data_IF_844877502496
#
_entry.id   IF_844877502496
#
_cell.length_a   1.000
_cell.length_b   1.000
_cell.length_c   1.000
_cell.angle_alpha   90.00
_cell.angle_beta   90.00
_cell.angle_gamma   90.00
#
_symmetry.space_group_name_H-M   'P 1'
#
loop_
_entity.id
_entity.type
_entity.pdbx_description
1 polymer ?
#
# COMPACT_ATOMS: atom_id res chain seq x y z
N UNK A 1 -5.74 1.65 31.66
CA UNK A 1 -5.35 1.64 30.31
C UNK A 1 -5.74 0.17 29.68
N UNK A 2 -6.85 0.17 29.18
CA UNK A 2 -6.64 -1.50 28.11
C UNK A 2 -5.93 -0.42 26.78
N UNK A 3 -5.18 -1.35 26.32
CA UNK A 3 -4.37 -1.22 25.21
C UNK A 3 -5.12 -1.22 24.14
N UNK A 4 -5.52 -0.30 23.14
CA UNK A 4 -6.71 -0.64 22.32
C UNK A 4 -6.11 -1.16 20.86
N UNK A 5 -6.33 -2.40 21.06
CA UNK A 5 -6.45 -2.90 19.54
C UNK A 5 -6.68 -2.88 18.16
N UNK A 6 -6.56 -1.61 18.38
CA UNK A 6 -7.18 -1.26 16.75
C UNK A 6 -5.91 -1.30 15.65
N UNK A 7 -6.42 -2.28 14.37
CA UNK A 7 -5.96 -1.76 13.22
C UNK A 7 -4.68 -2.29 13.17
N UNK A 8 -4.68 -3.39 13.08
CA UNK A 8 -3.78 -4.35 11.81
C UNK A 8 -4.44 -4.23 10.83
N UNK A 9 -4.65 -3.34 9.78
CA UNK A 9 -5.13 -3.82 8.31
C UNK A 9 -3.37 -4.11 8.03
N UNK A 10 -3.26 -5.43 8.06
CA UNK A 10 -2.26 -6.00 6.62
C UNK A 10 -3.27 -5.84 5.51
N UNK A 11 -2.45 -4.67 4.43
CA UNK A 11 -2.61 -5.01 3.21
C UNK A 11 -3.02 -6.19 2.73
N UNK A 12 -4.14 -7.25 3.13
CA UNK A 12 -3.75 -8.57 2.27
C UNK A 12 -4.00 -8.16 1.03
N UNK A 13 -3.11 -7.45 0.17
CA UNK A 13 -2.75 -8.19 -0.88
C UNK A 13 -1.28 -8.76 -1.12
N UNK A 14 -1.26 -10.00 -0.99
CA UNK A 14 -0.04 -10.87 -1.61
C UNK A 14 1.43 -9.65 -1.66
N UNK A 15 1.88 -9.62 -0.29
CA UNK A 15 3.34 -8.99 -0.36
C UNK A 15 3.80 -10.15 0.43
N UNK A 16 4.37 -11.18 -0.47
CA UNK A 16 5.83 -11.78 -0.75
C UNK A 16 5.63 -13.14 0.50
N UNK A 17 4.91 -14.13 0.35
CA UNK A 17 5.74 -15.30 0.47
C UNK A 17 6.86 -15.54 0.10
N UNK A 18 8.15 -16.04 0.79
CA UNK A 18 9.76 -16.22 0.61
C UNK A 18 9.06 -17.45 -0.54
N UNK A 19 9.72 -16.17 -2.07
CA UNK A 19 9.56 -17.21 -3.54
C UNK A 19 10.68 -18.05 -2.98
N UNK A 20 10.56 -19.40 -3.64
CA UNK A 20 10.97 -20.32 -4.24
C UNK A 20 11.92 -20.27 -5.31
N UNK A 21 11.35 -19.62 -6.43
CA UNK A 21 11.90 -19.03 -7.68
C UNK A 21 11.75 -17.80 -8.18
N UNK A 22 12.86 -17.31 -9.01
CA UNK A 22 12.93 -16.08 -9.54
C UNK A 22 13.01 -16.04 -10.46
N UNK A 23 12.77 -15.97 -11.66
CA UNK A 23 12.56 -15.64 -13.48
C UNK A 23 12.83 -17.47 -13.63
N UNK A 24 12.55 -18.85 -13.14
CA UNK A 24 12.84 -20.06 -13.43
C UNK A 24 13.50 -20.51 -12.94
N UNK A 25 14.36 -19.57 -11.88
CA UNK A 25 15.91 -20.43 -11.29
C UNK A 25 15.15 -20.28 -9.05
N UNK A 26 15.75 -21.66 -9.20
CA UNK A 26 15.25 -22.01 -7.66
C UNK A 26 16.09 -20.56 -6.68
N UNK A 27 15.69 -19.91 -5.71
CA UNK A 27 15.95 -19.12 -4.62
C UNK A 27 17.11 -19.93 -3.70
N UNK A 28 18.27 -19.36 -3.73
CA UNK A 28 19.50 -20.11 -2.88
C UNK A 28 19.23 -20.07 -1.73
N UNK A 29 18.16 -20.16 -0.61
CA UNK A 29 17.94 -19.98 0.69
C UNK A 29 18.49 -20.48 1.92
N UNK A 30 19.29 -21.72 1.49
CA UNK A 30 20.40 -22.98 2.26
C UNK A 30 21.67 -22.52 2.01
N UNK A 31 22.00 -21.36 1.33
CA UNK A 31 23.49 -21.11 1.21
C UNK A 31 23.72 -20.53 2.42
N UNK A 32 24.84 -19.86 2.72
CA UNK A 32 25.45 -18.80 3.88
C UNK A 32 25.57 -17.10 3.45
N UNK A 33 25.53 -16.54 4.06
CA UNK A 33 25.44 -15.10 3.61
C UNK A 33 26.76 -15.23 2.42
N UNK A 34 28.16 -15.50 3.02
CA UNK A 34 29.47 -15.51 2.43
C UNK A 34 28.82 -16.15 0.87
N UNK A 35 28.39 -17.34 1.41
CA UNK A 35 28.28 -18.04 -0.05
C UNK A 35 27.53 -17.03 -1.04
N UNK A 36 26.44 -16.59 -0.50
CA UNK A 36 25.43 -15.60 -1.58
C UNK A 36 26.30 -14.33 -1.95
N UNK A 37 26.85 -13.85 -1.12
CA UNK A 37 27.38 -12.42 -1.38
C UNK A 37 28.64 -12.87 -2.59
N UNK A 38 29.78 -13.89 -1.96
CA UNK A 38 30.51 -15.01 -3.71
C UNK A 38 29.76 -14.48 -4.61
N UNK A 39 28.62 -15.20 -4.53
CA UNK A 39 27.82 -14.91 -6.16
C UNK A 39 27.51 -14.18 -6.34
N UNK A 40 26.96 -13.25 -5.51
CA UNK A 40 26.42 -11.75 -5.91
C UNK A 40 26.99 -11.14 -6.87
N UNK A 41 28.93 -10.93 -6.07
CA UNK A 41 29.61 -10.62 -6.53
C UNK A 41 30.11 -11.16 -8.36
N UNK A 42 29.80 -12.66 -8.44
CA UNK A 42 30.46 -13.06 -9.40
C UNK A 42 29.33 -13.42 -10.40
N UNK A 43 28.07 -12.46 -10.14
CA UNK A 43 27.32 -12.80 -10.86
C UNK A 43 27.28 -11.92 -12.78
N UNK A 44 27.34 -12.92 -13.57
CA UNK A 44 27.02 -12.57 -14.91
C UNK A 44 25.94 -12.14 -15.31
N UNK A 45 24.75 -12.09 -14.67
CA UNK A 45 23.63 -11.25 -15.18
C UNK A 45 22.46 -11.07 -14.30
N UNK A 46 21.70 -10.15 -15.16
CA UNK A 46 20.40 -9.97 -13.71
C UNK A 46 19.60 -11.20 -13.09
N UNK A 47 19.50 -12.65 -13.76
CA UNK A 47 19.02 -13.61 -13.03
C UNK A 47 20.03 -14.34 -12.11
N UNK A 48 21.02 -14.18 -11.95
CA UNK A 48 21.82 -14.65 -11.29
C UNK A 48 21.97 -14.17 -10.01
N UNK A 49 22.29 -12.25 -10.44
CA UNK A 49 21.76 -11.29 -9.38
C UNK A 49 20.93 -11.28 -8.42
N UNK A 50 19.70 -11.14 -9.33
CA UNK A 50 18.33 -10.99 -8.58
C UNK A 50 17.95 -12.01 -7.63
N UNK A 51 18.68 -13.50 -7.79
CA UNK A 51 18.29 -14.82 -6.82
C UNK A 51 18.84 -14.42 -5.76
N UNK A 52 20.31 -13.93 -5.90
CA UNK A 52 21.11 -13.58 -4.73
C UNK A 52 20.67 -12.70 -3.91
N UNK A 53 20.29 -11.75 -4.04
CA UNK A 53 19.49 -10.38 -3.67
C UNK A 53 18.46 -10.87 -3.24
N UNK A 54 17.46 -11.42 -3.44
CA UNK A 54 16.00 -12.01 -3.08
C UNK A 54 16.55 -13.14 -1.14
N UNK A 55 17.72 -13.98 -2.43
CA UNK A 55 18.36 -14.85 -0.85
C UNK A 55 18.49 -14.42 0.17
N UNK A 56 19.71 -13.14 -0.01
CA UNK A 56 19.90 -12.33 1.15
C UNK A 56 18.90 -11.19 1.59
N UNK A 57 18.33 -10.79 1.08
CA UNK A 57 16.80 -10.37 1.74
C UNK A 57 16.30 -10.77 2.64
N UNK A 58 16.36 -12.17 2.81
CA UNK A 58 15.43 -13.18 3.85
C UNK A 58 16.58 -13.22 5.13
N UNK A 59 17.62 -13.31 5.03
CA UNK A 59 18.96 -13.18 6.29
C UNK A 59 18.46 -12.25 6.72
N UNK A 60 18.35 -12.55 8.46
CA UNK A 60 18.27 -11.53 9.61
C UNK A 60 19.91 -11.87 10.05
N UNK A 61 20.93 -11.04 9.23
CA UNK A 61 22.37 -10.37 8.75
C UNK A 61 22.72 -9.35 8.56
N UNK A 62 23.34 -8.64 9.14
CA UNK A 62 23.99 -7.48 9.17
C UNK A 62 25.05 -7.33 7.90
N UNK A 63 26.10 -8.24 7.75
CA UNK A 63 26.34 -8.51 6.65
C UNK A 63 26.09 -8.59 5.17
N UNK A 64 24.97 -9.50 5.30
CA UNK A 64 23.68 -9.43 3.94
C UNK A 64 23.38 -8.14 3.61
N UNK A 65 22.92 -7.07 4.59
CA UNK A 65 22.50 -6.09 4.30
C UNK A 65 23.30 -5.18 4.07
N UNK A 66 24.64 -4.81 4.51
CA UNK A 66 25.80 -4.62 4.02
C UNK A 66 26.27 -4.48 2.65
N UNK A 67 26.19 -6.21 2.12
CA UNK A 67 26.81 -6.52 0.85
C UNK A 67 25.60 -5.72 0.04
N UNK A 68 24.22 -5.66 -0.19
CA UNK A 68 23.48 -5.02 -1.02
C UNK A 68 23.39 -3.45 -1.02
N UNK A 69 23.88 -2.86 0.30
CA UNK A 69 23.74 -1.77 -0.01
C UNK A 69 24.38 -0.69 -1.39
N UNK A 70 25.84 -1.38 -1.51
CA UNK A 70 26.43 0.02 -2.84
C UNK A 70 25.49 0.06 -4.24
N UNK A 71 24.75 -1.70 -4.16
CA UNK A 71 23.77 -1.36 -5.21
C UNK A 71 22.76 -0.56 -5.54
N UNK A 72 22.42 0.16 -4.32
CA UNK A 72 21.42 1.59 -4.52
C UNK A 72 21.78 2.51 -5.06
N UNK A 73 23.00 2.68 -5.52
CA UNK A 73 23.64 3.53 -6.51
C UNK A 73 24.34 3.01 -7.67
N UNK A 74 24.38 1.73 -7.63
CA UNK A 74 24.78 1.33 -8.94
C UNK A 74 24.41 1.96 -10.24
N UNK A 75 25.66 1.83 -11.28
CA UNK A 75 25.21 2.38 -12.80
C UNK A 75 23.92 1.86 -13.48
N UNK A 76 23.65 0.50 -13.32
CA UNK A 76 22.40 -0.09 -13.91
C UNK A 76 21.20 0.03 -12.87
N UNK A 77 20.68 0.51 -13.98
CA UNK A 77 19.53 1.10 -13.39
C UNK A 77 18.52 -0.15 -12.70
N UNK A 78 18.92 -1.56 -13.66
CA UNK A 78 17.98 -2.64 -13.12
C UNK A 78 18.76 -3.37 -11.97
N UNK A 79 19.58 -2.91 -11.58
CA UNK A 79 20.21 -3.46 -10.39
C UNK A 79 19.94 -2.68 -9.30
N UNK A 80 19.89 -1.23 -9.18
CA UNK A 80 19.14 -0.20 -8.55
C UNK A 80 17.75 -0.40 -8.23
N UNK A 81 17.13 -0.67 -9.00
CA UNK A 81 15.55 -1.22 -8.64
C UNK A 81 15.13 -2.33 -8.19
N UNK A 82 16.19 -3.24 -8.65
CA UNK A 82 15.86 -4.57 -8.27
C UNK A 82 16.23 -4.87 -6.79
N UNK A 83 17.44 -4.10 -6.31
CA UNK A 83 17.73 -3.65 -5.22
C UNK A 83 17.17 -3.11 -4.36
N UNK A 84 16.67 -1.91 -4.50
CA UNK A 84 15.74 -1.17 -3.53
C UNK A 84 14.28 -2.08 -3.15
N UNK A 85 13.57 -2.93 -4.23
CA UNK A 85 13.06 -3.58 -4.44
C UNK A 85 12.67 -4.85 -3.17
N UNK A 86 13.61 -5.13 -2.97
CA UNK A 86 14.16 -6.61 -1.96
C UNK A 86 14.67 -6.01 -0.50
N UNK A 87 15.27 -4.96 -0.37
CA UNK A 87 16.18 -4.54 0.64
C UNK A 87 15.26 -3.89 1.48
N UNK A 88 14.48 -3.32 1.65
CA UNK A 88 13.32 -3.02 2.68
C UNK A 88 13.03 -4.14 3.39
N UNK A 89 12.87 -5.68 3.37
CA UNK A 89 12.62 -6.40 3.83
C UNK A 89 13.36 -6.77 5.02
N UNK A 90 14.98 -6.26 4.88
CA UNK A 90 15.82 -6.60 6.36
C UNK A 90 15.17 -5.64 7.44
N UNK A 91 15.33 -5.57 8.06
CA UNK A 91 15.86 -5.14 9.73
C UNK A 91 16.46 -3.82 9.37
N UNK A 92 17.33 -3.93 9.33
CA UNK A 92 18.72 -3.17 9.05
C UNK A 92 18.01 -2.11 8.41
N UNK A 93 17.00 -2.31 7.14
CA UNK A 93 16.60 -1.05 6.21
C UNK A 93 15.77 0.23 6.78
N UNK A 94 15.64 0.14 7.96
CA UNK A 94 15.17 1.11 8.89
C UNK A 94 15.51 2.27 8.60
N UNK A 95 17.30 2.35 8.20
CA UNK A 95 18.45 3.40 8.14
C UNK A 95 17.74 4.18 6.96
N UNK A 96 17.21 3.02 6.05
CA UNK A 96 16.61 3.50 4.80
C UNK A 96 15.77 4.81 4.60
N UNK A 97 15.33 5.30 5.88
CA UNK A 97 13.86 5.90 6.03
C UNK A 97 14.14 7.34 4.90
N UNK A 98 15.44 7.76 4.68
CA UNK A 98 15.16 9.42 4.01
C UNK A 98 15.38 8.58 2.40
N UNK A 99 16.11 7.41 2.37
CA UNK A 99 15.78 7.43 0.91
C UNK A 99 14.62 6.51 0.35
N UNK A 100 13.68 6.31 1.30
CA UNK A 100 12.36 5.86 0.78
C UNK A 100 11.41 6.98 0.06
N UNK A 101 11.87 8.14 1.40
CA UNK A 101 11.24 9.28 1.28
C UNK A 101 11.38 9.93 -0.17
N UNK A 102 12.82 9.70 -0.75
CA UNK A 102 13.64 10.23 -2.13
C UNK A 102 12.73 9.94 -2.69
N UNK A 103 12.98 8.31 -2.88
CA UNK A 103 11.96 7.12 -3.59
C UNK A 103 10.33 7.74 -4.21
N UNK A 104 9.52 8.20 -2.99
CA UNK A 104 8.31 9.05 -3.06
C UNK A 104 8.29 10.00 -4.01
N UNK A 105 8.95 10.65 -4.02
CA UNK A 105 8.93 12.24 -4.37
C UNK A 105 9.81 12.28 -6.06
N UNK A 106 10.25 10.95 -6.33
CA UNK A 106 10.93 11.08 -7.35
C UNK A 106 9.71 10.95 -8.62
N UNK A 107 10.10 10.56 -10.19
CA UNK A 107 9.31 11.11 -11.08
C UNK A 107 9.15 9.47 -11.66
N UNK A 108 10.29 8.74 -11.52
CA UNK A 108 10.61 7.58 -11.75
C UNK A 108 9.25 6.38 -11.05
N UNK A 109 8.00 6.01 -11.89
CA UNK A 109 7.26 5.42 -11.23
C UNK A 109 7.29 3.80 -10.80
N UNK A 110 8.14 3.33 -11.25
CA UNK A 110 8.91 1.87 -10.80
C UNK A 110 9.34 2.14 -9.03
N UNK A 111 10.47 3.10 -9.02
CA UNK A 111 10.67 3.58 -7.48
C UNK A 111 9.76 4.00 -6.96
N UNK A 112 8.75 4.58 -7.29
CA UNK A 112 7.54 4.94 -6.52
C UNK A 112 6.85 3.55 -6.29
N UNK A 113 6.51 2.86 -7.07
CA UNK A 113 5.84 1.49 -6.68
C UNK A 113 6.62 0.50 -5.73
N UNK A 114 7.93 0.38 -5.71
CA UNK A 114 8.98 -0.07 -4.66
C UNK A 114 8.76 0.27 -3.35
N UNK A 115 9.01 2.13 -3.07
CA UNK A 115 8.57 2.56 -2.50
C UNK A 115 7.26 2.29 -1.31
N UNK A 116 6.07 2.87 -2.17
CA UNK A 116 4.57 1.86 -1.61
C UNK A 116 4.53 0.87 -1.46
N UNK A 117 5.24 -0.45 -2.08
CA UNK A 117 5.45 -1.90 -1.40
C UNK A 117 6.00 -1.66 0.17
N UNK A 118 7.21 -0.69 0.10
CA UNK A 118 8.03 -0.73 1.01
C UNK A 118 6.96 -0.01 2.54
N UNK A 119 6.50 0.94 2.47
CA UNK A 119 5.67 1.86 2.86
C UNK A 119 4.74 0.80 3.54
N UNK A 120 3.73 0.38 2.65
CA UNK A 120 2.80 -0.92 2.96
C UNK A 120 3.29 -1.55 3.88
N UNK A 121 4.32 -2.16 4.24
CA UNK A 121 4.60 -3.04 5.50
C UNK A 121 4.97 -2.65 7.02
N UNK A 122 4.04 -1.10 7.53
CA UNK A 122 4.13 -0.06 8.47
C UNK A 122 5.25 0.04 9.16
N UNK A 123 6.76 -0.58 8.76
CA UNK A 123 8.03 -0.64 9.09
C UNK A 123 8.42 0.94 9.39
N UNK A 124 7.69 1.42 8.16
CA UNK A 124 8.80 3.31 7.80
C UNK A 124 7.37 4.33 8.18
N UNK A 125 8.45 5.24 9.38
CA UNK A 125 7.58 6.51 9.45
C UNK A 125 7.79 7.34 8.30
N UNK A 126 7.18 7.53 7.42
CA UNK A 126 7.10 9.06 6.41
C UNK A 126 6.01 9.41 6.57
N UNK A 127 6.49 11.03 6.69
CA UNK A 127 5.45 11.93 6.24
C UNK A 127 4.55 12.19 5.78
N UNK A 128 3.47 12.46 6.52
CA UNK A 128 2.01 12.26 5.36
C UNK A 128 1.88 13.33 4.25
N UNK A 129 2.90 14.26 4.42
CA UNK A 129 2.77 14.87 3.50
C UNK A 129 3.33 14.66 2.16
N UNK A 130 4.62 13.70 2.33
CA UNK A 130 5.38 13.35 1.46
C UNK A 130 4.20 12.41 0.76
N UNK A 131 3.31 11.06 1.27
CA UNK A 131 2.72 10.51 0.91
C UNK A 131 1.81 11.36 0.08
N UNK A 132 1.02 12.43 0.58
CA UNK A 132 -0.38 13.14 -0.44
C UNK A 132 0.62 13.91 -1.25
N UNK A 133 2.01 14.46 -1.57
CA UNK A 133 2.49 14.56 -2.51
C UNK A 133 2.64 13.59 -3.49
N UNK A 134 2.82 12.35 -3.31
CA UNK A 134 3.53 11.21 -3.98
C UNK A 134 2.07 11.08 -5.08
N UNK A 135 1.00 10.26 -3.81
CA UNK A 135 -0.71 10.17 -4.83
C UNK A 135 -0.90 11.33 -5.76
N UNK A 136 -0.84 12.23 -4.98
CA UNK A 136 -1.28 13.64 -5.62
C UNK A 136 -0.66 13.64 -7.35
N UNK A 137 0.57 13.13 -7.33
CA UNK A 137 1.31 13.59 -8.86
C UNK A 137 1.51 12.30 -9.38
N UNK A 138 0.83 10.80 -9.26
CA UNK A 138 0.93 10.59 -9.71
C UNK A 138 0.09 9.21 -9.94
N UNK A 139 -0.98 9.45 -9.47
CA UNK A 139 -2.43 8.88 -9.11
C UNK A 139 -3.32 8.39 -9.83
N UNK A 140 -2.72 8.87 -11.57
CA UNK A 140 -3.02 8.39 -12.71
C UNK A 140 -2.38 6.67 -13.21
N UNK A 141 -1.07 7.02 -12.22
CA UNK A 141 0.35 5.90 -12.70
C UNK A 141 -0.25 4.54 -11.67
N UNK A 142 -0.45 4.83 -10.62
CA UNK A 142 -0.38 4.34 -8.97
C UNK A 142 -1.66 3.41 -9.38
N UNK A 143 -1.61 2.05 -9.20
CA UNK A 143 -2.74 1.20 -9.26
C UNK A 143 -3.44 0.73 -8.07
N UNK A 144 -4.85 1.21 -8.42
CA UNK A 144 -5.57 0.82 -7.20
C UNK A 144 -5.50 0.20 -5.67
N UNK A 145 -4.63 -1.09 -6.08
CA UNK A 145 -4.13 -1.84 -4.76
C UNK A 145 -3.41 -0.94 -3.75
N UNK A 146 -2.42 0.30 -4.39
CA UNK A 146 -1.85 0.78 -3.44
C UNK A 146 -2.42 1.99 -2.59
N UNK A 147 -3.83 2.36 -3.03
CA UNK A 147 -4.46 3.39 -1.99
C UNK A 147 -4.79 3.02 -0.73
N UNK A 148 -4.89 1.61 -0.45
CA UNK A 148 -5.42 1.06 0.85
C UNK A 148 -4.00 1.37 1.62
N UNK A 149 -2.66 1.82 1.19
CA UNK A 149 -1.15 2.41 1.99
C UNK A 149 -1.99 4.00 2.61
N UNK A 150 -3.14 4.30 1.93
CA UNK A 150 -3.76 6.05 2.72
C UNK A 150 -4.45 5.56 4.15
N UNK A 151 -4.31 4.57 4.53
CA UNK A 151 -4.97 4.00 5.95
C UNK A 151 -3.63 4.30 6.73
N UNK A 152 -2.53 4.60 6.52
CA UNK A 152 -1.68 4.67 7.26
C UNK A 152 -1.25 5.97 7.84
N UNK A 153 -1.93 7.21 7.07
CA UNK A 153 -1.71 8.00 7.74
C UNK A 153 -1.84 8.56 8.82
N UNK A 154 -1.99 9.69 9.14
CA UNK A 154 -2.74 10.32 10.42
C UNK A 154 -4.37 10.48 10.41
N UNK A 155 -5.23 10.44 11.25
CA UNK A 155 -6.53 10.69 11.28
C UNK A 155 -6.57 12.16 11.16
N UNK A 156 -5.82 12.95 10.78
CA UNK A 156 -6.50 14.32 10.46
C UNK A 156 -7.29 15.11 9.68
N UNK A 157 -8.04 15.95 10.16
CA UNK A 157 -9.09 16.88 8.77
C UNK A 157 -8.23 17.12 7.43
N UNK A 158 -6.97 17.31 7.37
CA UNK A 158 -6.14 17.07 6.28
C UNK A 158 -6.30 16.50 5.32
N UNK A 159 -5.94 15.12 6.00
CA UNK A 159 -5.62 14.05 5.62
C UNK A 159 -7.53 13.29 4.67
N UNK A 160 -8.25 13.63 5.85
CA UNK A 160 -9.81 13.98 5.07
C UNK A 160 -9.78 14.53 3.92
N UNK A 161 -9.57 15.35 3.91
CA UNK A 161 -9.80 16.81 2.60
C UNK A 161 -8.73 15.93 1.55
N UNK A 162 -7.75 15.48 2.06
CA UNK A 162 -6.98 15.21 0.85
C UNK A 162 -7.85 13.73 -0.11
N UNK A 163 -8.10 12.77 0.80
CA UNK A 163 -8.98 11.48 0.49
C UNK A 163 -10.35 11.96 -0.65
N UNK A 164 -10.69 13.05 0.07
CA UNK A 164 -11.89 13.67 -0.97
C UNK A 164 -11.47 14.41 -2.11
N UNK A 165 -10.62 15.38 -2.02
CA UNK A 165 -9.57 15.36 -3.09
C UNK A 165 -9.45 14.68 -4.21
N UNK A 166 -8.49 13.32 -3.73
CA UNK A 166 -8.13 12.36 -4.66
C UNK A 166 -9.23 11.76 -5.44
N UNK A 167 -10.37 11.34 -4.57
CA UNK A 167 -11.53 10.81 -5.05
C UNK A 167 -12.44 11.33 -5.78
N UNK A 168 -12.58 12.69 -6.16
CA UNK A 168 -13.22 13.53 -6.52
C UNK A 168 -12.52 13.92 -8.40
N UNK A 169 -10.89 14.09 -7.52
CA UNK A 169 -10.14 14.20 -9.32
C UNK A 169 -10.16 12.91 -9.83
N UNK A 170 -9.91 11.73 -9.56
CA UNK A 170 -9.89 10.43 -10.37
C UNK A 170 -10.89 9.97 -10.89
N UNK A 171 -10.77 9.80 -12.37
CA UNK A 171 -11.39 9.44 -13.32
C UNK A 171 -11.50 7.80 -13.51
N UNK A 172 -10.50 6.84 -12.58
CA UNK A 172 -10.50 5.79 -12.72
C UNK A 172 -11.44 5.26 -11.68
N UNK A 173 -12.16 3.96 -11.96
CA UNK A 173 -13.36 3.85 -11.09
C UNK A 173 -13.11 3.44 -9.49
N UNK A 174 -11.95 2.22 -10.29
CA UNK A 174 -10.90 1.08 -9.29
C UNK A 174 -10.70 2.25 -8.42
N UNK A 175 -9.98 2.99 -8.49
CA UNK A 175 -9.07 4.25 -7.40
C UNK A 175 -10.28 4.81 -7.05
N UNK A 176 -11.63 5.25 -7.47
CA UNK A 176 -12.50 6.15 -6.60
C UNK A 176 -12.81 4.45 -5.71
N UNK A 177 -13.15 3.67 -5.82
CA UNK A 177 -13.48 2.32 -5.07
C UNK A 177 -12.62 2.38 -4.13
N UNK A 178 -11.31 2.52 -4.13
CA UNK A 178 -10.36 1.80 -3.00
C UNK A 178 -10.56 3.09 -1.93
N UNK A 179 -10.59 4.28 -2.93
CA UNK A 179 -10.96 5.73 -1.72
C UNK A 179 -11.75 5.55 -0.96
N UNK A 180 -12.82 5.35 -1.72
CA UNK A 180 -14.30 5.24 -0.89
C UNK A 180 -14.27 4.17 0.41
N UNK A 181 -13.44 2.99 0.04
CA UNK A 181 -13.15 2.34 1.16
C UNK A 181 -12.29 2.93 2.32
N UNK A 182 -11.20 3.89 2.18
CA UNK A 182 -10.33 4.43 3.06
C UNK A 182 -11.06 5.28 3.61
N UNK A 183 -11.57 5.87 3.05
CA UNK A 183 -12.87 7.07 3.78
C UNK A 183 -13.79 6.98 4.64
N UNK A 184 -14.48 5.77 4.04
CA UNK A 184 -15.72 4.99 5.17
C UNK A 184 -15.07 4.40 6.23
N UNK A 185 -13.50 3.80 6.20
CA UNK A 185 -13.13 2.89 7.89
C UNK A 185 -12.55 4.35 8.29
N UNK A 186 -12.41 5.87 7.84
CA UNK A 186 -11.96 6.68 9.05
C UNK A 186 -13.68 7.59 8.62
N UNK A 187 -14.52 7.22 8.69
CA UNK A 187 -15.40 8.06 8.99
C UNK A 187 -15.91 8.62 10.36
N UNK A 188 -16.37 9.02 11.39
CA UNK A 188 -16.43 9.99 12.25
C UNK A 188 -17.85 10.18 12.51
N UNK A 189 -18.47 10.37 13.81
CA UNK A 189 -19.56 10.95 13.66
C UNK A 189 -19.75 12.45 12.81
N UNK A 190 -18.76 12.86 12.98
CA UNK A 190 -19.05 14.53 12.69
C UNK A 190 -18.40 14.56 11.00
N UNK A 191 -18.60 13.82 10.15
CA UNK A 191 -18.14 13.44 9.04
C UNK A 191 -18.79 12.72 8.20
N UNK A 192 -19.78 12.51 9.20
CA UNK A 192 -20.94 11.02 8.25
C UNK A 192 -21.36 11.75 7.27
N UNK A 193 -22.60 12.61 7.66
CA UNK A 193 -23.44 13.14 6.80
C UNK A 193 -22.94 14.02 5.45
N UNK A 194 -21.13 13.91 5.50
CA UNK A 194 -20.91 15.02 4.56
C UNK A 194 -20.11 13.56 3.59
N UNK A 195 -19.56 12.33 4.33
CA UNK A 195 -19.44 11.49 3.56
C UNK A 195 -20.48 10.55 3.21
N UNK A 196 -21.58 10.32 3.65
CA UNK A 196 -22.81 9.87 3.00
C UNK A 196 -22.82 10.00 1.88
N UNK A 197 -22.98 11.95 1.82
CA UNK A 197 -23.44 12.49 0.40
C UNK A 197 -22.94 12.10 -0.71
N UNK A 198 -21.15 12.10 -0.41
CA UNK A 198 -20.16 11.95 -1.57
C UNK A 198 -20.53 10.37 -1.87
N UNK A 199 -21.30 9.43 -1.22
CA UNK A 199 -21.13 8.45 -1.84
C UNK A 199 -22.61 7.80 -2.52
N UNK A 200 -23.86 8.07 -1.89
CA UNK A 200 -25.10 7.97 -1.63
C UNK A 200 -25.64 7.79 -2.52
N UNK A 201 -25.60 8.68 -3.79
CA UNK A 201 -25.83 8.83 -5.12
C UNK A 201 -24.56 8.65 -6.17
N UNK A 202 -23.75 7.81 -6.11
CA UNK A 202 -22.68 7.44 -6.69
C UNK A 202 -23.19 6.27 -7.92
N UNK A 203 -22.89 6.45 -9.04
CA UNK A 203 -23.36 5.68 -10.06
C UNK A 203 -22.60 4.11 -9.93
N UNK A 204 -21.33 4.00 -9.51
CA UNK A 204 -20.89 2.81 -9.23
C UNK A 204 -21.39 1.81 -8.02
N UNK A 205 -21.77 0.57 -7.82
CA UNK A 205 -22.53 -0.10 -6.81
C UNK A 205 -21.96 0.10 -5.76
N UNK A 206 -20.08 0.02 -5.74
CA UNK A 206 -19.71 -0.59 -4.84
C UNK A 206 -19.11 0.76 -3.88
N UNK A 207 -19.59 1.63 -4.24
CA UNK A 207 -19.22 3.32 -4.10
C UNK A 207 -20.43 3.43 -2.80
N UNK A 208 -21.53 3.52 -3.29
CA UNK A 208 -22.73 2.93 -2.97
C UNK A 208 -23.37 2.10 -1.70
N UNK A 209 -22.50 0.76 -1.92
CA UNK A 209 -22.40 0.22 -0.85
C UNK A 209 -21.05 0.56 0.50
N UNK A 210 -20.44 1.37 0.09
CA UNK A 210 -20.02 1.99 0.90
C UNK A 210 -20.69 3.16 1.93
N UNK A 211 -21.64 4.08 1.38
CA UNK A 211 -22.27 5.06 1.61
C UNK A 211 -23.51 3.61 2.62
N UNK A 212 -23.95 2.64 2.45
CA UNK A 212 -24.56 1.41 2.95
C UNK A 212 -23.73 1.18 4.51
N UNK A 213 -22.25 0.94 4.26
CA UNK A 213 -21.83 0.79 5.29
C UNK A 213 -21.81 1.95 6.56
N UNK A 214 -21.47 3.25 5.87
CA UNK A 214 -22.08 4.31 6.98
C UNK A 214 -23.48 4.73 7.44
N UNK A 215 -24.22 4.14 6.83
CA UNK A 215 -25.11 4.52 7.14
C UNK A 215 -25.95 3.60 8.32
N UNK A 216 -25.57 2.08 7.80
CA UNK A 216 -25.39 1.35 9.29
C UNK A 216 -24.56 1.80 10.37
N UNK A 217 -23.30 2.00 10.43
CA UNK A 217 -22.02 2.27 11.12
C UNK A 217 -23.07 2.99 12.17
N UNK A 218 -23.79 4.17 11.65
CA UNK A 218 -24.19 5.47 11.76
C UNK A 218 -25.94 5.35 12.56
N UNK A 219 -26.40 4.46 12.19
CA UNK A 219 -27.69 4.05 12.42
C UNK A 219 -29.00 5.13 11.94
N UNK A 220 -28.01 5.66 10.46
CA UNK A 220 -28.93 6.35 10.06
C UNK A 220 -30.31 5.90 8.87
N UNK A 221 -31.61 6.10 9.62
CA UNK A 221 -32.75 5.32 9.12
C UNK A 221 -33.36 6.01 7.83
N UNK A 222 -32.89 7.16 7.52
CA UNK A 222 -33.32 7.89 6.40
C UNK A 222 -32.43 7.26 4.97
N UNK A 223 -31.36 7.23 5.46
CA UNK A 223 -30.50 6.74 4.06
C UNK A 223 -30.59 5.33 4.25
N UNK A 224 -30.47 4.42 5.21
CA UNK A 224 -31.06 3.14 4.98
C UNK A 224 -32.13 2.53 4.29
N UNK A 225 -33.18 3.26 4.76
CA UNK A 225 -34.68 3.29 4.05
C UNK A 225 -34.46 3.46 2.65
N UNK A 226 -33.52 4.99 2.01
CA UNK A 226 -33.17 4.87 0.74
C UNK A 226 -32.70 3.63 -0.21
N UNK A 227 -31.56 3.31 0.66
CA UNK A 227 -30.76 1.77 0.09
C UNK A 227 -31.58 0.56 -0.06
N UNK A 228 -32.10 0.68 1.35
CA UNK A 228 -33.50 -0.84 0.72
C UNK A 228 -33.58 -0.94 -0.30
N UNK A 229 -34.10 -0.11 -1.11
CA UNK A 229 -34.59 0.18 -2.23
C UNK A 229 -33.58 0.06 -3.21
N UNK A 230 -32.20 0.51 -3.11
CA UNK A 230 -30.92 0.50 -4.15
C UNK A 230 -31.07 -0.72 -5.45
N UNK A 231 -31.15 -0.16 -7.02
CA UNK A 231 -30.81 -1.19 -7.76
C UNK A 231 -29.82 -2.58 -7.78
N UNK A 232 -29.07 -2.13 -7.00
CA UNK A 232 -27.78 -3.31 -6.04
C UNK A 232 -28.42 -4.40 -5.46
N UNK A 233 -28.55 -5.52 -6.24
CA UNK A 233 -29.03 -7.03 -4.86
C UNK A 233 -27.57 -7.06 -3.94
N UNK A 234 -26.61 -6.60 -3.51
CA UNK A 234 -25.82 -6.91 -2.75
C UNK A 234 -26.20 -5.88 -1.33
N UNK A 235 -26.11 -4.67 -2.32
CA UNK A 235 -26.81 -3.57 -1.15
C UNK A 235 -27.56 -3.83 -0.37
N UNK A 236 -28.94 -3.98 -1.23
CA UNK A 236 -30.32 -4.45 -0.23
C UNK A 236 -29.92 -5.70 0.59
N UNK A 237 -29.06 -6.94 0.11
CA UNK A 237 -29.04 -7.83 1.38
C UNK A 237 -28.05 -7.16 2.59
N UNK A 238 -27.30 -6.14 2.19
CA UNK A 238 -26.71 -5.74 3.83
C UNK A 238 -27.36 -4.48 4.26
N UNK A 239 -28.32 -4.26 3.92
CA UNK A 239 -29.31 -3.33 4.55
C UNK A 239 -30.01 -4.75 5.28
N UNK A 240 -30.51 -5.65 4.43
CA UNK A 240 -31.47 -6.46 5.29
C UNK A 240 -30.84 -7.24 6.24
N UNK A 241 -29.67 -7.24 6.45
CA UNK A 241 -28.69 -7.83 7.40
C UNK A 241 -28.85 -7.31 8.59
N UNK A 242 -29.01 -6.14 8.62
CA UNK A 242 -28.70 -4.84 9.36
C UNK A 242 -29.75 -4.48 10.68
N UNK A 243 -30.57 -4.51 9.87
CA UNK A 243 -32.33 -4.00 10.50
C UNK A 243 -32.77 -5.20 11.19
#
# INVERSE_FOLDING_TARGET
>A
MKQDKSLNIIVQGEFKMKPEMINGIIVPYNLSTKQLIDRLHAAADMSCFSVCCTALSYKDDEEAYEALLPYLSDNDYHKRLYVFGVIFRMPYAIKLNDKLQEALLTDDIHFIIRALEAYSSGKFCIHDEIIRACFLNNHEQIDACYYACLQQLSPTQENLEFFKLLFNISNNISHRIALAEVITERATQKTFYELLDLFLDDSAEKIRYQAAKLAIRFCDTDALKKLSNDTDGHIRKLINKSL
#
